data_IF_447925632155
#
_entry.id   IF_447925632155
#
_cell.length_a   1.000
_cell.length_b   1.000
_cell.length_c   1.000
_cell.angle_alpha   90.00
_cell.angle_beta   90.00
_cell.angle_gamma   90.00
#
_symmetry.space_group_name_H-M   'P 1'
#
loop_
_entity.id
_entity.type
_entity.pdbx_description
1 polymer ?
#
# COMPACT_ATOMS: atom_id res chain seq x y z
N UNK A 1 7.17 4.34 -4.02
CA UNK A 1 6.15 5.16 -4.86
C UNK A 1 5.65 5.11 -4.53
N UNK A 2 5.12 6.78 -4.74
CA UNK A 2 3.37 6.89 -4.18
C UNK A 2 2.21 7.52 -5.35
N UNK A 3 1.10 7.32 -5.10
CA UNK A 3 0.22 7.38 -6.06
C UNK A 3 -1.21 7.62 -5.41
N UNK A 4 -1.90 7.74 -6.62
CA UNK A 4 -3.33 8.27 -6.49
C UNK A 4 -4.22 7.07 -7.38
N UNK A 5 -5.92 6.86 -6.56
CA UNK A 5 -6.72 5.89 -7.17
C UNK A 5 -7.42 7.08 -7.27
N UNK A 6 -8.07 7.21 -8.40
CA UNK A 6 -9.23 8.40 -9.09
C UNK A 6 -10.62 7.45 -9.78
N UNK A 7 -11.51 7.59 -8.76
CA UNK A 7 -12.59 7.22 -9.31
C UNK A 7 -12.94 7.52 -10.19
N UNK A 8 -13.36 7.16 -11.89
CA UNK A 8 -13.66 7.64 -12.74
C UNK A 8 -14.92 7.65 -13.37
N UNK A 9 -16.30 8.50 -13.53
CA UNK A 9 -17.35 8.28 -14.44
C UNK A 9 -17.14 8.77 -15.62
N UNK A 10 -18.43 8.48 -16.74
CA UNK A 10 -18.90 8.91 -17.51
C UNK A 10 -19.82 9.34 -17.56
N UNK A 11 -20.16 11.13 -18.03
CA UNK A 11 -21.05 11.80 -17.92
C UNK A 11 -20.89 12.23 -19.73
N UNK A 12 -22.22 12.23 -20.49
CA UNK A 12 -22.29 12.52 -21.61
C UNK A 12 -21.35 11.93 -22.68
N UNK A 13 -20.61 10.90 -22.69
CA UNK A 13 -19.83 9.70 -23.40
C UNK A 13 -18.23 10.67 -22.72
N UNK A 14 -18.03 11.23 -21.78
CA UNK A 14 -17.03 11.83 -21.75
C UNK A 14 -16.27 11.28 -20.18
N UNK A 15 -15.15 10.73 -20.04
CA UNK A 15 -14.58 10.56 -18.90
C UNK A 15 -14.15 11.58 -17.54
N UNK A 16 -14.73 11.74 -16.51
CA UNK A 16 -14.44 12.89 -15.57
C UNK A 16 -14.55 12.09 -14.21
N UNK A 17 -13.07 12.64 -13.71
CA UNK A 17 -12.96 12.03 -12.17
C UNK A 17 -13.64 12.43 -10.90
N UNK A 18 -14.23 11.91 -10.17
CA UNK A 18 -14.58 12.23 -9.30
C UNK A 18 -13.78 12.92 -8.10
N UNK A 19 -14.42 13.93 -7.28
CA UNK A 19 -13.16 14.32 -6.68
C UNK A 19 -12.77 13.70 -5.29
N UNK A 20 -13.24 12.69 -4.98
CA UNK A 20 -11.93 11.91 -3.63
C UNK A 20 -11.21 10.54 -4.57
N UNK A 21 -10.34 11.22 -4.41
CA UNK A 21 -8.85 10.28 -4.26
C UNK A 21 -8.56 9.63 -3.37
N UNK A 22 -8.13 8.17 -3.93
CA UNK A 22 -7.42 7.11 -2.18
C UNK A 22 -6.17 6.98 -3.05
N UNK A 23 -5.41 7.85 -2.08
CA UNK A 23 -4.41 7.74 -2.05
C UNK A 23 -3.38 6.34 -1.60
N UNK A 24 -1.78 6.08 -2.27
CA UNK A 24 -1.37 5.14 -1.82
C UNK A 24 0.73 5.48 -2.06
N UNK A 25 0.74 4.16 -0.95
CA UNK A 25 2.50 4.33 -1.23
C UNK A 25 2.61 2.84 -0.93
N UNK A 26 3.24 3.11 -2.40
CA UNK A 26 3.87 1.43 -2.95
C UNK A 26 5.20 1.11 -2.61
N UNK A 27 5.30 0.05 -1.68
CA UNK A 27 6.88 -0.42 -1.69
C UNK A 27 6.81 -1.78 -2.25
N UNK A 28 7.98 -2.32 -2.05
CA UNK A 28 8.62 -4.04 -2.79
C UNK A 28 9.56 -4.47 -1.92
N UNK A 29 9.49 -5.63 -1.65
CA UNK A 29 10.67 -6.18 -0.81
C UNK A 29 10.60 -7.45 -0.95
N UNK A 30 12.41 -8.05 -1.02
CA UNK A 30 12.60 -9.67 -0.59
C UNK A 30 12.46 -9.44 0.55
N UNK A 31 12.56 -8.86 1.84
CA UNK A 31 12.19 -8.89 2.87
C UNK A 31 11.01 -8.57 3.55
N UNK A 32 10.73 -9.80 3.97
CA UNK A 32 9.48 -9.95 4.72
C UNK A 32 9.12 -11.62 5.38
N UNK A 33 8.14 -11.27 6.28
CA UNK A 33 7.84 -12.66 7.23
C UNK A 33 6.85 -12.75 7.07
N UNK A 34 6.16 -14.27 6.21
CA UNK A 34 4.87 -14.64 5.58
C UNK A 34 4.71 -15.96 6.74
N UNK A 35 3.33 -15.94 7.35
CA UNK A 35 2.65 -16.94 8.19
C UNK A 35 1.73 -17.03 7.57
N UNK A 36 0.78 -18.16 7.94
CA UNK A 36 -0.79 -18.37 7.28
C UNK A 36 -1.69 -17.44 7.33
N UNK A 37 -1.77 -15.95 8.44
CA UNK A 37 -2.72 -15.13 8.18
C UNK A 37 -1.91 -13.84 7.97
N UNK A 38 -0.93 -13.30 8.11
CA UNK A 38 -0.51 -11.97 8.03
C UNK A 38 1.01 -12.16 7.25
N UNK A 39 1.08 -10.74 6.78
CA UNK A 39 2.53 -10.48 6.47
C UNK A 39 2.96 -9.69 7.11
N UNK A 40 4.46 -10.00 7.90
CA UNK A 40 4.77 -9.14 8.72
C UNK A 40 6.58 -8.31 7.63
N UNK A 41 5.87 -6.83 7.94
CA UNK A 41 7.19 -6.14 7.06
C UNK A 41 7.60 -4.73 8.22
N UNK A 42 9.04 -4.57 8.24
CA UNK A 42 9.42 -3.38 8.57
C UNK A 42 9.40 -2.20 7.91
N UNK A 43 8.58 -1.34 7.94
CA UNK A 43 8.42 -0.13 7.36
C UNK A 43 9.49 1.09 7.89
N UNK A 44 9.64 1.98 7.18
CA UNK A 44 10.55 3.04 7.41
C UNK A 44 9.64 3.80 8.39
N UNK A 45 10.37 4.57 9.78
CA UNK A 45 9.59 5.18 10.72
C UNK A 45 8.65 6.18 9.65
N UNK A 46 9.56 7.22 9.21
CA UNK A 46 8.59 8.40 8.37
C UNK A 46 7.70 8.08 7.62
N UNK A 47 7.70 7.16 6.90
CA UNK A 47 7.05 6.15 5.99
C UNK A 47 5.71 5.83 6.81
N UNK A 48 5.54 5.35 8.16
CA UNK A 48 4.54 4.87 8.98
C UNK A 48 4.12 6.27 9.40
N UNK A 49 4.81 7.03 9.83
CA UNK A 49 4.41 8.14 10.58
C UNK A 49 3.58 9.30 9.62
N UNK A 50 3.93 9.35 8.13
CA UNK A 50 2.72 10.01 7.20
C UNK A 50 2.20 9.30 7.19
N UNK A 51 1.62 7.66 7.30
CA UNK A 51 0.22 7.17 6.59
C UNK A 51 -0.32 7.28 8.48
N UNK A 52 0.02 7.16 9.20
CA UNK A 52 -0.58 7.40 10.56
C UNK A 52 -1.10 8.61 10.62
N UNK A 53 -0.19 9.75 10.70
CA UNK A 53 -0.90 11.45 10.63
C UNK A 53 -2.04 11.30 9.60
N UNK A 54 -2.10 10.98 8.67
CA UNK A 54 -3.30 11.10 7.65
C UNK A 54 -5.11 10.03 8.03
N UNK A 55 -4.63 8.83 8.85
CA UNK A 55 -5.54 8.46 9.70
C UNK A 55 -5.95 9.02 10.76
N UNK A 56 -4.91 9.81 11.37
CA UNK A 56 -5.31 10.39 13.37
C UNK A 56 -5.79 11.79 12.79
N UNK A 57 -5.33 12.33 11.69
CA UNK A 57 -5.70 14.25 11.82
C UNK A 57 -7.25 14.19 12.68
N UNK A 58 -6.85 15.08 13.29
CA UNK A 58 -8.32 15.03 14.46
C UNK A 58 -9.63 16.08 14.01
N UNK A 59 -9.97 16.27 13.86
CA UNK A 59 -11.62 17.39 13.16
C UNK A 59 -11.28 18.63 13.23
N UNK A 60 -10.06 19.27 13.31
CA UNK A 60 -9.82 20.61 14.00
C UNK A 60 -9.50 21.26 12.62
N UNK A 61 -9.64 20.48 10.91
CA UNK A 61 -9.64 21.42 9.87
C UNK A 61 -11.11 20.69 9.06
N UNK A 62 -11.36 20.86 8.35
CA UNK A 62 -12.47 20.02 7.52
C UNK A 62 -11.81 20.44 5.86
N UNK A 63 -10.74 19.94 6.30
CA UNK A 63 -9.84 19.61 5.14
C UNK A 63 -9.87 18.12 4.76
N UNK A 64 -10.76 17.86 4.06
CA UNK A 64 -11.08 16.65 3.40
C UNK A 64 -9.50 15.47 3.16
N UNK A 65 -9.85 14.92 4.27
CA UNK A 65 -8.11 13.84 4.82
C UNK A 65 -8.55 12.98 3.50
N UNK A 66 -7.64 12.81 2.56
CA UNK A 66 -7.23 12.16 1.41
C UNK A 66 -6.58 10.69 2.20
N UNK A 67 -7.79 9.80 1.90
CA UNK A 67 -7.25 8.46 2.40
C UNK A 67 -6.24 7.63 2.33
N UNK A 68 -5.12 6.91 2.57
CA UNK A 68 -3.62 6.62 2.22
C UNK A 68 -3.05 5.61 2.70
N UNK A 69 -3.08 4.44 1.90
CA UNK A 69 -2.95 2.90 2.09
C UNK A 69 -1.69 2.59 2.03
N UNK A 70 -0.97 1.80 2.51
CA UNK A 70 0.37 1.13 1.69
C UNK A 70 -0.04 0.14 1.30
N UNK A 71 0.93 -0.51 0.00
CA UNK A 71 0.79 -1.35 -0.93
C UNK A 71 2.08 -1.88 -0.58
N UNK A 72 2.23 -3.31 -0.43
CA UNK A 72 3.34 -3.88 -0.35
C UNK A 72 3.56 -5.34 -1.47
N UNK A 73 4.13 -5.17 -2.14
CA UNK A 73 4.50 -6.25 -3.03
C UNK A 73 5.76 -6.99 -2.68
N UNK A 74 5.34 -8.18 -2.43
CA UNK A 74 6.47 -9.25 -1.71
C UNK A 74 7.32 -9.92 -2.70
N UNK A 75 8.16 -9.97 -3.14
CA UNK A 75 8.95 -10.45 -3.90
C UNK A 75 10.07 -11.91 -3.73
N UNK A 76 10.02 -12.61 -4.09
CA UNK A 76 10.40 -13.87 -4.31
C UNK A 76 12.13 -13.34 -3.58
N UNK A 77 12.98 -13.75 -2.90
CA UNK A 77 14.38 -13.68 -2.38
C UNK A 77 15.64 -13.83 -3.82
N UNK A 78 14.96 -14.93 -4.90
CA UNK A 78 16.24 -14.72 -6.14
C UNK A 78 14.78 -14.10 -6.87
N UNK A 79 15.71 -12.76 -7.77
CA UNK A 79 15.59 -12.06 -8.56
C UNK A 79 14.85 -13.16 -9.79
N UNK A 80 15.56 -14.36 -10.29
CA UNK A 80 15.20 -14.80 -11.32
C UNK A 80 13.74 -15.25 -11.12
N UNK A 81 13.38 -15.42 -9.92
CA UNK A 81 11.91 -16.30 -9.84
C UNK A 81 10.77 -14.55 -9.45
N UNK A 82 11.34 -13.27 -9.63
CA UNK A 82 9.87 -12.46 -9.94
C UNK A 82 9.09 -12.55 -11.21
N UNK A 83 9.39 -12.98 -12.21
CA UNK A 83 8.58 -13.26 -13.04
C UNK A 83 9.24 -13.88 -13.82
N UNK A 84 8.45 -15.19 -14.97
CA UNK A 84 8.52 -15.60 -16.21
C UNK A 84 7.87 -15.33 -17.49
N UNK A 85 8.15 -15.16 -18.50
CA UNK A 85 7.84 -14.60 -19.61
C UNK A 85 8.33 -16.11 -20.51
N UNK A 86 7.47 -16.44 -21.62
CA UNK A 86 7.03 -17.10 -22.48
C UNK A 86 6.76 -16.28 -23.59
N UNK A 87 6.60 -16.76 -24.64
CA UNK A 87 5.35 -16.14 -25.80
C UNK A 87 4.10 -16.53 -26.09
N UNK A 88 3.87 -17.65 -24.80
CA UNK A 88 2.01 -17.50 -24.16
C UNK A 88 1.84 -16.68 -23.24
N UNK A 89 2.70 -16.87 -22.40
CA UNK A 89 2.24 -15.63 -20.80
C UNK A 89 3.24 -15.29 -20.25
N UNK A 90 2.98 -14.15 -19.76
CA UNK A 90 3.69 -13.48 -18.42
C UNK A 90 3.34 -13.75 -17.38
N UNK A 91 3.63 -14.60 -16.43
CA UNK A 91 3.71 -15.20 -15.01
C UNK A 91 4.40 -13.93 -13.84
N UNK A 92 3.80 -13.25 -13.50
CA UNK A 92 3.86 -12.05 -11.88
C UNK A 92 4.34 -12.73 -10.95
N UNK A 93 5.40 -13.41 -10.00
CA UNK A 93 4.94 -14.28 -8.89
C UNK A 93 5.09 -13.59 -7.64
N UNK A 94 4.13 -14.21 -6.27
CA UNK A 94 3.54 -13.87 -5.18
C UNK A 94 2.38 -12.30 -5.84
N UNK A 95 2.00 -12.03 -4.63
CA UNK A 95 0.51 -10.69 -5.09
C UNK A 95 0.99 -9.43 -3.89
N UNK A 96 0.68 -8.26 -3.99
CA UNK A 96 0.41 -7.45 -3.62
C UNK A 96 -0.54 -7.50 -2.52
N UNK A 97 0.31 -7.10 -0.95
CA UNK A 97 -0.97 -6.89 -0.19
C UNK A 97 -0.91 -5.17 0.34
N UNK A 98 -2.30 -5.07 1.13
CA UNK A 98 -2.74 -3.53 1.55
C UNK A 98 -2.86 -3.36 2.64
N UNK A 99 -2.47 -2.12 3.59
CA UNK A 99 -3.12 -2.19 4.88
C UNK A 99 -3.64 -0.74 4.91
N UNK A 100 -4.28 -0.02 5.83
CA UNK A 100 -4.27 0.87 6.54
C UNK A 100 -3.52 1.00 7.85
N UNK A 101 -2.59 2.23 8.13
CA UNK A 101 -2.06 2.63 9.31
C UNK A 101 -2.77 3.56 10.50
N UNK A 102 -3.78 2.84 11.18
CA UNK A 102 -4.47 3.16 12.08
C UNK A 102 -4.15 3.48 13.37
N UNK A 103 -2.90 3.11 13.29
CA UNK A 103 -2.04 3.75 14.60
C UNK A 103 -1.23 4.59 14.90
N UNK A 104 -1.16 4.89 15.91
CA UNK A 104 -0.53 6.38 16.14
C UNK A 104 0.86 6.30 15.74
N UNK A 105 1.38 7.52 15.17
CA UNK A 105 2.52 7.52 15.97
C UNK A 105 3.47 7.31 16.05
N UNK A 106 4.46 6.70 15.66
CA UNK A 106 5.79 5.92 16.76
C UNK A 106 6.82 7.34 17.21
N UNK A 107 7.62 7.04 18.25
CA UNK A 107 8.74 7.63 18.56
C UNK A 107 10.05 6.76 18.04
N UNK A 108 9.73 5.50 17.31
CA UNK A 108 11.32 4.96 16.57
C UNK A 108 11.95 5.62 15.89
N UNK A 109 13.04 5.46 15.39
CA UNK A 109 14.43 6.54 15.10
C UNK A 109 14.16 5.47 14.18
N UNK A 110 13.74 4.58 13.45
CA UNK A 110 14.27 3.76 11.95
C UNK A 110 12.79 2.98 11.59
N UNK A 111 12.34 1.62 12.06
CA UNK A 111 11.62 1.30 11.43
C UNK A 111 10.35 0.41 13.02
N UNK A 112 9.26 0.73 12.17
CA UNK A 112 8.25 -0.16 12.86
C UNK A 112 7.52 -1.59 11.97
N UNK A 113 7.31 -2.62 12.81
CA UNK A 113 7.20 -3.28 12.18
C UNK A 113 5.78 -3.47 12.38
N UNK A 114 5.19 -3.67 11.11
CA UNK A 114 3.63 -3.89 10.61
C UNK A 114 3.09 -5.07 10.30
N UNK A 115 1.86 -5.39 10.24
CA UNK A 115 1.19 -6.47 10.35
C UNK A 115 0.31 -6.45 9.13
N UNK A 116 0.42 -6.89 8.11
CA UNK A 116 -0.67 -7.49 6.65
C UNK A 116 -1.49 -8.27 6.82
N UNK A 117 -2.56 -8.25 6.44
CA UNK A 117 -3.66 -9.69 6.96
C UNK A 117 -3.21 -9.73 5.58
N UNK A 118 -3.50 -11.82 5.26
CA UNK A 118 -3.11 -12.16 3.98
C UNK A 118 -4.48 -12.22 2.96
N UNK A 119 -5.53 -11.69 3.43
CA UNK A 119 -6.97 -11.65 3.26
C UNK A 119 -6.72 -10.19 2.17
N UNK A 120 -5.91 -9.05 2.87
CA UNK A 120 -6.15 -8.08 1.97
C UNK A 120 -4.92 -8.13 0.87
N UNK A 121 -5.46 -8.84 -0.02
CA UNK A 121 -4.38 -9.61 -1.22
C UNK A 121 -5.30 -8.69 -2.68
N UNK A 122 -4.44 -8.00 -3.28
CA UNK A 122 -4.65 -7.38 -4.62
C UNK A 122 -4.25 -8.54 -5.88
#
# INVERSE_FOLDING_TARGET
MDGAFHKITIINNKRIEQGLALEFQLKATTNFIKNEKTIKYELDVNAFNMLADRMQQPYVTPAIVTPAILILLCLPKDPENWFSLSEDELILKNCCYWACIDKKRSSNTRSVMIEISREQVL
#
